data_IF_299580368299
#
_entry.id   IF_299580368299
#
_cell.length_a   1.000
_cell.length_b   1.000
_cell.length_c   1.000
_cell.angle_alpha   90.00
_cell.angle_beta   90.00
_cell.angle_gamma   90.00
#
_symmetry.space_group_name_H-M   'P 1'
#
loop_
_entity.id
_entity.type
_entity.pdbx_description
1 polymer ?
#
# COMPACT_ATOMS: atom_id res chain seq x y z
N UNK A 1 -3.51 -4.54 -14.29
CA UNK A 1 -3.49 -4.30 -15.77
C UNK A 1 -4.03 -2.66 -14.79
N UNK A 2 -3.57 -1.91 -16.81
CA UNK A 2 -3.34 -0.07 -16.48
C UNK A 2 -4.68 0.46 -15.69
N UNK A 3 -5.65 -0.42 -15.82
CA UNK A 3 -7.01 0.07 -15.37
C UNK A 3 -7.22 -0.16 -14.09
N UNK A 4 -6.72 -1.46 -13.46
CA UNK A 4 -6.54 -1.29 -11.84
C UNK A 4 -5.75 -0.49 -11.04
N UNK A 5 -4.66 -0.13 -11.82
CA UNK A 5 -4.03 0.94 -10.89
C UNK A 5 -4.46 2.13 -10.74
N UNK A 6 -5.25 2.76 -11.36
CA UNK A 6 -6.08 3.57 -11.95
C UNK A 6 -7.51 3.51 -10.76
N UNK A 7 -8.28 2.09 -10.27
CA UNK A 7 -9.24 1.93 -9.32
C UNK A 7 -8.49 2.12 -8.12
N UNK A 8 -7.12 1.34 -8.19
CA UNK A 8 -6.51 1.36 -7.31
C UNK A 8 -5.81 2.58 -6.19
N UNK A 9 -5.32 3.40 -7.33
CA UNK A 9 -4.67 4.73 -6.83
C UNK A 9 -5.73 5.51 -6.18
N UNK A 10 -7.38 5.87 -6.53
CA UNK A 10 -8.64 6.26 -6.50
C UNK A 10 -9.17 6.03 -5.12
N UNK A 11 -9.03 4.23 -4.65
CA UNK A 11 -9.34 4.00 -3.25
C UNK A 11 -8.21 4.69 -2.52
N UNK A 12 -7.31 4.44 -2.59
CA UNK A 12 -5.82 4.61 -1.93
C UNK A 12 -6.31 6.71 -1.51
N UNK A 13 -6.00 7.36 -2.51
CA UNK A 13 -6.11 8.78 -2.28
C UNK A 13 -7.35 8.88 -1.07
N UNK A 14 -8.03 8.15 -1.54
CA UNK A 14 -9.85 8.35 -0.87
C UNK A 14 -9.34 7.87 0.80
N UNK A 15 -8.58 7.39 1.35
CA UNK A 15 -8.03 6.93 3.07
C UNK A 15 -6.80 7.92 3.29
N UNK A 16 -6.23 8.47 2.35
CA UNK A 16 -5.49 9.29 2.56
C UNK A 16 -5.64 10.57 3.27
N UNK A 17 -5.04 11.09 3.96
CA UNK A 17 -5.44 12.10 4.66
C UNK A 17 -4.49 13.67 3.64
N UNK A 18 -5.23 14.92 4.29
CA UNK A 18 -4.78 16.08 3.55
C UNK A 18 -3.47 16.60 4.18
N UNK A 19 -3.24 17.76 4.03
CA UNK A 19 -2.10 17.88 4.47
C UNK A 19 -2.10 17.91 6.15
N UNK A 20 -0.72 17.76 6.68
CA UNK A 20 -0.31 17.49 8.32
C UNK A 20 1.44 18.22 8.29
N UNK A 21 1.52 19.22 9.38
CA UNK A 21 2.93 19.46 9.97
C UNK A 21 2.99 18.88 11.74
N UNK A 22 1.93 18.20 12.07
CA UNK A 22 2.01 17.94 13.57
C UNK A 22 3.09 17.06 13.93
N UNK A 23 3.79 17.51 14.38
CA UNK A 23 6.05 17.12 14.75
C UNK A 23 5.06 15.59 15.55
N UNK A 24 4.70 15.37 16.33
CA UNK A 24 4.10 13.95 17.06
C UNK A 24 3.54 12.84 16.37
N UNK A 25 3.03 13.29 14.61
CA UNK A 25 3.42 12.41 13.82
C UNK A 25 4.72 11.88 13.26
N UNK A 26 5.41 10.24 13.41
CA UNK A 26 6.77 10.02 13.43
C UNK A 26 6.83 10.16 11.81
N UNK A 27 5.93 10.58 10.85
CA UNK A 27 6.43 10.53 10.03
C UNK A 27 6.79 11.85 9.33
N UNK A 28 6.43 12.85 10.17
CA UNK A 28 6.82 14.38 10.01
C UNK A 28 8.19 14.83 10.93
N UNK A 29 8.07 14.24 12.09
CA UNK A 29 9.42 14.12 12.97
C UNK A 29 11.12 14.17 12.30
N UNK A 30 10.96 13.21 11.21
CA UNK A 30 12.26 13.35 10.59
C UNK A 30 12.20 14.51 9.28
N UNK A 31 12.00 15.79 9.29
CA UNK A 31 11.98 16.36 8.46
C UNK A 31 11.86 15.87 7.15
N UNK A 32 12.33 16.33 6.35
CA UNK A 32 12.65 15.89 4.82
C UNK A 32 14.32 15.85 4.10
N UNK A 33 15.63 15.90 5.57
CA UNK A 33 16.66 15.35 5.29
C UNK A 33 17.83 16.53 4.57
N UNK A 34 16.92 17.32 3.90
CA UNK A 34 17.80 18.56 3.61
C UNK A 34 17.52 20.02 4.81
N UNK A 35 17.08 19.71 5.86
CA UNK A 35 17.41 20.77 7.23
C UNK A 35 15.49 21.62 7.27
N UNK A 36 14.65 21.01 6.55
CA UNK A 36 13.36 21.46 6.97
C UNK A 36 12.53 20.76 7.64
N UNK A 37 11.74 21.51 8.34
CA UNK A 37 10.69 20.65 8.85
C UNK A 37 9.76 19.41 8.00
N UNK A 38 9.42 18.69 8.67
CA UNK A 38 8.60 17.65 8.07
C UNK A 38 7.37 17.84 7.82
N UNK A 39 6.44 17.28 7.15
CA UNK A 39 5.57 17.16 6.74
C UNK A 39 4.63 16.10 5.65
N UNK A 40 3.38 15.95 5.99
CA UNK A 40 2.85 15.19 4.91
C UNK A 40 1.87 15.38 4.35
N UNK A 41 1.73 14.99 3.04
CA UNK A 41 0.29 15.45 2.00
C UNK A 41 -0.08 14.80 0.96
N UNK A 42 -0.93 13.85 1.21
CA UNK A 42 -1.89 12.86 1.00
C UNK A 42 -1.33 11.07 0.68
N UNK A 43 -0.73 10.87 2.01
CA UNK A 43 -0.02 10.27 2.46
C UNK A 43 1.33 10.33 2.26
N UNK A 44 1.85 10.96 1.41
CA UNK A 44 3.18 11.30 1.31
C UNK A 44 4.10 12.00 2.30
N UNK A 45 5.32 11.40 2.91
CA UNK A 45 6.00 12.65 3.88
C UNK A 45 6.78 13.49 2.83
N UNK A 46 7.28 14.43 3.73
CA UNK A 46 8.37 15.55 3.12
C UNK A 46 9.79 14.29 2.87
N UNK A 47 10.05 13.68 3.67
CA UNK A 47 11.25 12.44 3.43
C UNK A 47 11.12 11.91 2.49
N UNK A 48 9.96 11.28 2.04
CA UNK A 48 9.82 10.33 1.26
C UNK A 48 9.92 11.21 -0.19
N UNK A 49 9.31 12.49 -0.29
CA UNK A 49 8.48 12.97 -1.20
C UNK A 49 10.49 13.38 -2.04
N UNK A 50 11.34 14.06 -0.87
CA UNK A 50 12.91 14.72 -0.56
C UNK A 50 13.22 13.53 -1.59
N UNK A 51 13.49 11.83 -0.88
CA UNK A 51 14.37 11.04 -1.85
C UNK A 51 13.74 10.58 -2.99
N UNK A 52 12.68 10.54 -3.33
CA UNK A 52 11.92 10.56 -4.84
C UNK A 52 12.48 11.33 -5.34
N UNK A 53 12.42 12.93 -5.60
CA UNK A 53 12.68 13.84 -6.32
C UNK A 53 14.29 13.96 -6.33
N UNK A 54 15.01 14.03 -4.95
CA UNK A 54 16.54 14.14 -4.55
C UNK A 54 16.15 15.45 -4.99
N UNK A 55 15.11 16.11 -4.19
CA UNK A 55 15.60 18.06 -3.87
C UNK A 55 14.48 18.11 -2.46
N UNK A 56 15.20 18.98 -2.21
CA UNK A 56 14.16 19.39 -0.27
C UNK A 56 12.53 19.67 -0.65
N UNK A 57 12.13 19.53 0.42
CA UNK A 57 10.38 19.18 0.28
C UNK A 57 10.52 20.43 1.69
N UNK A 58 10.47 21.59 1.33
CA UNK A 58 9.52 22.81 2.31
C UNK A 58 8.47 22.44 2.54
N UNK A 59 8.16 22.74 3.14
CA UNK A 59 6.48 23.25 3.53
C UNK A 59 5.34 23.56 2.51
N UNK A 60 5.71 24.51 1.85
CA UNK A 60 5.49 25.13 0.42
C UNK A 60 5.09 24.11 -0.64
N UNK A 61 6.27 23.43 -0.46
CA UNK A 61 6.59 22.26 -1.86
C UNK A 61 5.34 21.00 -1.18
N UNK A 62 5.21 21.23 -0.17
CA UNK A 62 4.22 19.68 0.30
C UNK A 62 2.87 19.84 0.05
N UNK A 63 2.61 21.54 0.62
CA UNK A 63 1.13 22.16 0.76
C UNK A 63 0.96 21.86 -1.00
N UNK A 64 1.44 22.30 -1.75
CA UNK A 64 1.30 22.42 -3.40
C UNK A 64 1.26 21.10 -4.02
N UNK A 65 1.20 19.52 -3.29
CA UNK A 65 1.13 18.41 -3.80
C UNK A 65 -0.34 18.26 -4.34
N UNK A 66 -0.37 17.78 -5.75
CA UNK A 66 -1.30 17.44 -6.36
C UNK A 66 -1.51 15.96 -6.09
N UNK A 67 -2.64 14.96 -6.54
CA UNK A 67 -2.57 13.69 -6.33
C UNK A 67 -1.95 13.19 -7.86
N UNK A 68 -1.72 14.32 -8.95
CA UNK A 68 -1.28 13.77 -10.16
C UNK A 68 0.61 13.74 -10.05
N UNK A 69 0.86 14.63 -9.10
CA UNK A 69 2.65 14.73 -8.49
C UNK A 69 2.45 12.94 -7.44
N UNK A 70 1.95 13.17 -6.64
CA UNK A 70 2.49 11.96 -6.25
C UNK A 70 1.83 10.41 -6.51
N UNK A 71 0.87 10.40 -7.65
CA UNK A 71 0.75 9.28 -8.50
C UNK A 71 1.70 8.83 -8.95
N UNK A 72 2.87 8.90 -9.66
CA UNK A 72 4.33 8.44 -10.32
C UNK A 72 4.77 7.35 -8.98
N UNK A 73 4.91 8.10 -7.96
CA UNK A 73 5.93 7.58 -6.52
C UNK A 73 5.09 6.51 -6.43
N UNK A 74 3.92 6.99 -5.82
CA UNK A 74 2.96 5.41 -5.57
C UNK A 74 3.02 3.91 -6.58
N UNK A 75 2.71 4.53 -7.82
CA UNK A 75 3.15 3.47 -8.31
C UNK A 75 4.32 2.75 -8.54
N UNK A 76 5.25 3.82 -7.98
CA UNK A 76 7.23 2.95 -7.84
C UNK A 76 6.74 2.53 -7.34
N UNK A 77 6.66 3.07 -5.53
CA UNK A 77 7.32 2.65 -4.47
C UNK A 77 6.13 1.35 -3.77
N UNK A 78 4.83 1.01 -4.58
CA UNK A 78 3.73 0.32 -3.81
C UNK A 78 3.43 -0.64 -4.73
N UNK A 79 2.97 -0.22 -6.19
CA UNK A 79 2.56 -1.01 -6.88
C UNK A 79 3.54 -2.07 -7.93
N UNK A 80 4.39 -1.24 -8.71
CA UNK A 80 5.42 -1.88 -9.05
C UNK A 80 6.51 -2.76 -8.51
N UNK A 81 7.03 -2.63 -6.84
CA UNK A 81 7.69 -3.24 -6.38
C UNK A 81 7.27 -4.70 -5.68
N UNK A 82 5.55 -4.47 -5.91
CA UNK A 82 5.36 -5.65 -5.37
C UNK A 82 4.44 -7.01 -6.70
N UNK A 83 5.31 -5.96 -8.42
CA UNK A 83 4.85 -6.63 -9.37
C UNK A 83 3.56 -6.98 -9.80
N UNK A 84 2.34 -5.82 -9.23
CA UNK A 84 1.15 -5.70 -9.41
C UNK A 84 0.54 -6.32 -11.05
N UNK A 85 0.81 -5.53 -11.72
CA UNK A 85 0.97 -5.59 -13.53
C UNK A 85 0.35 -7.25 -13.38
N UNK A 86 1.52 -7.68 -12.57
CA UNK A 86 1.93 -9.70 -13.14
C UNK A 86 0.78 -10.35 -12.31
N UNK A 87 -0.45 -9.71 -11.56
CA UNK A 87 -1.35 -10.40 -10.65
C UNK A 87 -2.19 -10.39 -11.63
N UNK A 88 -3.12 -11.53 -10.71
CA UNK A 88 -4.75 -11.59 -11.31
C UNK A 88 -5.38 -10.23 -10.75
N UNK A 89 -6.30 -10.05 -12.07
CA UNK A 89 -7.60 -8.97 -11.26
C UNK A 89 -8.00 -9.05 -9.67
N UNK A 90 -8.07 -7.52 -9.54
CA UNK A 90 -8.21 -7.70 -7.76
C UNK A 90 -6.78 -8.00 -6.72
N UNK A 91 -6.58 -9.33 -6.93
CA UNK A 91 -5.15 -9.88 -6.68
C UNK A 91 -3.97 -8.37 -5.87
N UNK A 92 -3.89 -8.12 -7.35
CA UNK A 92 -3.23 -6.76 -7.84
C UNK A 92 -3.14 -6.02 -6.33
N UNK A 93 -4.28 -5.10 -6.89
CA UNK A 93 -5.01 -4.46 -6.14
C UNK A 93 -4.66 -4.56 -4.29
N UNK A 94 -5.29 -5.77 -4.14
CA UNK A 94 -5.65 -6.56 -2.48
C UNK A 94 -3.84 -5.81 -2.15
N UNK A 95 -2.94 -6.71 -2.98
CA UNK A 95 -1.33 -7.14 -2.37
C UNK A 95 -0.81 -5.25 -2.25
N UNK A 96 -1.13 -4.52 -3.72
CA UNK A 96 -0.67 -3.52 -3.20
C UNK A 96 -1.38 -2.45 -2.78
N UNK A 97 -2.21 -2.95 -1.87
CA UNK A 97 -2.33 -2.16 -0.44
C UNK A 97 -2.28 -2.27 0.49
N UNK A 98 -2.08 -3.61 0.94
CA UNK A 98 -1.57 -4.27 1.75
C UNK A 98 0.32 -3.33 1.72
N UNK A 99 0.96 -3.52 0.12
CA UNK A 99 2.20 -3.11 0.38
C UNK A 99 1.89 -1.65 1.00
N UNK A 100 1.34 -0.77 0.74
CA UNK A 100 0.98 0.49 1.35
C UNK A 100 1.01 0.53 3.29
N UNK A 101 -0.07 -0.66 3.48
CA UNK A 101 0.07 -0.36 5.14
C UNK A 101 1.23 -0.92 5.49
N UNK A 102 1.49 -2.57 5.20
CA UNK A 102 2.60 -3.03 6.12
C UNK A 102 3.82 -3.20 5.01
N UNK A 103 4.35 -2.29 3.83
CA UNK A 103 5.27 -2.71 3.49
C UNK A 103 5.69 -3.74 2.32
N UNK A 104 6.32 -4.55 1.42
CA UNK A 104 6.12 -5.27 0.30
C UNK A 104 6.69 -6.65 0.89
N UNK A 105 7.65 -6.40 1.84
CA UNK A 105 7.99 -8.10 2.36
C UNK A 105 6.42 -8.73 2.88
N UNK A 106 6.05 -8.15 4.12
CA UNK A 106 4.27 -8.27 4.21
C UNK A 106 3.70 -8.74 3.96
N UNK A 107 3.20 -7.60 2.59
CA UNK A 107 2.19 -7.94 1.63
C UNK A 107 2.74 -9.42 1.27
N UNK A 108 3.68 -9.58 0.84
CA UNK A 108 4.02 -10.81 -0.60
C UNK A 108 4.21 -12.27 0.68
N UNK A 109 4.58 -12.04 1.95
CA UNK A 109 4.05 -13.46 2.74
C UNK A 109 2.89 -13.39 3.24
N UNK A 110 2.21 -12.71 3.45
CA UNK A 110 0.76 -12.77 3.59
C UNK A 110 0.25 -13.67 1.79
N UNK A 111 0.44 -12.96 0.60
CA UNK A 111 0.09 -13.80 -0.39
C UNK A 111 0.45 -14.80 -0.68
N UNK A 112 1.76 -15.18 -0.34
CA UNK A 112 2.14 -16.71 0.02
C UNK A 112 1.53 -17.53 0.43
N UNK A 113 1.47 -16.97 1.80
CA UNK A 113 0.74 -18.15 2.50
C UNK A 113 -1.24 -18.26 2.04
N UNK A 114 -1.83 -17.13 1.35
CA UNK A 114 -2.85 -17.49 0.89
C UNK A 114 -3.30 -17.77 -0.35
N UNK A 115 -1.80 -18.32 -1.04
CA UNK A 115 -1.71 -18.92 -2.84
C UNK A 115 -1.58 -20.28 -2.07
N UNK A 116 -0.95 -20.93 -1.14
CA UNK A 116 -0.54 -22.32 -0.59
C UNK A 116 0.35 -23.03 -1.31
N UNK A 117 0.91 -23.65 -0.83
CA UNK A 117 2.12 -24.83 -1.84
C UNK A 117 3.57 -23.61 -2.23
N UNK A 118 3.95 -22.22 -1.68
CA UNK A 118 4.67 -21.71 -1.65
C UNK A 118 5.65 -21.81 -0.21
N UNK A 119 6.80 -21.67 -0.91
CA UNK A 119 7.75 -20.80 0.07
C UNK A 119 7.35 -19.64 0.68
N UNK A 120 7.26 -18.95 2.02
CA UNK A 120 6.99 -17.91 2.29
C UNK A 120 8.39 -17.09 2.72
N UNK A 121 8.48 -16.58 1.75
CA UNK A 121 9.86 -16.06 1.76
C UNK A 121 10.02 -14.16 1.89
N UNK A 122 8.97 -13.55 1.42
CA UNK A 122 7.99 -12.43 1.29
C UNK A 122 9.00 -11.50 -0.25
N UNK A 123 9.30 -12.63 -0.86
CA UNK A 123 9.58 -12.11 -2.85
C UNK A 123 8.69 -12.93 -3.46
N UNK A 124 8.43 -11.52 -4.27
CA UNK A 124 6.96 -12.38 -5.43
C UNK A 124 8.04 -12.46 -6.53
N UNK A 125 7.93 -13.72 -6.56
CA UNK A 125 8.98 -14.09 -8.00
C UNK A 125 8.41 -14.68 -9.17
N UNK A 126 8.61 -14.69 -10.20
CA UNK A 126 8.25 -15.77 -11.59
C UNK A 126 7.34 -17.18 -10.59
N UNK A 127 8.09 -17.74 -9.25
CA UNK A 127 7.08 -18.97 -9.07
C UNK A 127 5.69 -18.63 -8.24
N UNK A 128 5.69 -17.71 -7.39
CA UNK A 128 4.75 -16.91 -7.07
C UNK A 128 4.14 -16.63 -7.93
N UNK A 129 4.12 -15.72 -8.92
CA UNK A 129 2.84 -15.58 -9.86
C UNK A 129 2.42 -16.99 -10.77
N UNK A 130 3.00 -17.78 -10.87
CA UNK A 130 3.15 -19.06 -11.42
C UNK A 130 1.75 -19.55 -11.08
N UNK A 131 2.00 -19.85 -9.40
CA UNK A 131 1.52 -20.05 -8.63
C UNK A 131 -0.30 -19.69 -7.89
N UNK A 132 -0.15 -18.43 -8.13
CA UNK A 132 -1.08 -17.27 -8.26
C UNK A 132 -2.13 -17.16 -9.14
N UNK A 133 -1.90 -17.54 -10.36
CA UNK A 133 -2.65 -17.78 -11.48
C UNK A 133 -3.42 -19.42 -11.80
N UNK A 134 -2.47 -20.17 -11.44
CA UNK A 134 -2.96 -21.15 -11.05
C UNK A 134 -4.33 -22.10 -10.42
N UNK A 135 -4.56 -21.17 -9.58
CA UNK A 135 -5.95 -20.45 -8.33
C UNK A 135 -6.69 -19.90 -8.96
N UNK A 136 -8.26 -20.03 -8.29
CA UNK A 136 -9.20 -18.99 -8.42
C UNK A 136 -8.75 -17.84 -7.72
N UNK A 137 -8.64 -16.62 -8.13
CA UNK A 137 -8.51 -15.32 -7.56
C UNK A 137 -9.24 -14.85 -6.61
N UNK A 138 -10.79 -15.36 -6.55
CA UNK A 138 -11.54 -15.42 -5.69
C UNK A 138 -11.24 -16.20 -3.88
N UNK A 139 -10.55 -17.14 -4.36
CA UNK A 139 -10.62 -17.83 -3.30
C UNK A 139 -9.24 -17.34 -2.53
N UNK A 140 -8.02 -16.89 -3.10
CA UNK A 140 -7.04 -16.43 -3.30
C UNK A 140 -7.38 -14.86 -2.42
N UNK A 141 -8.04 -14.24 -2.92
CA UNK A 141 -8.80 -12.94 -2.33
C UNK A 141 -9.35 -12.74 -0.92
N UNK A 142 -10.26 -13.63 -0.58
CA UNK A 142 -11.19 -14.42 0.62
C UNK A 142 -9.71 -14.55 1.48
N UNK A 143 -9.23 -15.50 1.38
CA UNK A 143 -8.13 -15.74 2.08
C UNK A 143 -6.77 -14.75 2.21
N UNK A 144 -6.61 -13.92 1.35
CA UNK A 144 -5.85 -13.13 1.53
C UNK A 144 -5.98 -11.47 2.42
N UNK A 145 -7.34 -11.70 2.13
CA UNK A 145 -8.38 -10.60 3.28
C UNK A 145 -8.19 -10.97 4.85
N UNK A 146 -8.70 -12.34 4.98
CA UNK A 146 -8.21 -13.21 6.38
C UNK A 146 -6.88 -13.04 7.37
N UNK A 147 -6.01 -13.40 6.42
CA UNK A 147 -4.48 -12.96 5.96
C UNK A 147 -4.22 -11.58 6.50
N UNK A 148 -4.55 -10.70 6.23
CA UNK A 148 -4.27 -9.34 6.37
C UNK A 148 -5.05 -8.94 8.13
N UNK A 149 -6.19 -9.42 7.94
CA UNK A 149 -7.21 -9.46 9.04
C UNK A 149 -6.30 -9.92 10.53
N UNK A 150 -6.17 -10.76 10.24
CA UNK A 150 -5.47 -11.75 11.33
C UNK A 150 -4.17 -10.46 11.50
N UNK A 151 -3.20 -10.10 10.79
CA UNK A 151 -1.87 -9.53 10.72
C UNK A 151 -2.57 -8.16 11.84
N UNK A 152 -3.55 -7.43 11.32
CA UNK A 152 -3.91 -6.51 11.76
C UNK A 152 -4.22 -6.60 13.93
N UNK A 153 -4.96 -7.53 14.04
CA UNK A 153 -5.42 -8.10 15.22
C UNK A 153 -3.96 -8.52 15.70
N UNK A 154 -2.85 -8.90 15.46
CA UNK A 154 -1.60 -9.11 16.19
C UNK A 154 -0.91 -8.02 16.29
N UNK A 155 -1.45 -6.49 16.30
CA UNK A 155 -0.65 -5.08 16.37
C UNK A 155 -0.94 -5.06 17.49
N UNK A 156 0.08 -4.07 18.50
CA UNK A 156 -0.62 -3.77 19.76
C UNK A 156 -1.11 -2.54 19.23
N UNK A 157 -1.04 -1.95 18.92
CA UNK A 157 -2.41 -0.48 18.31
C UNK A 157 -3.40 -1.08 17.88
N UNK A 158 -4.02 -2.44 17.76
CA UNK A 158 -5.29 -2.60 17.11
C UNK A 158 -6.19 -2.19 17.57
N UNK A 159 -6.24 -2.01 19.15
CA UNK A 159 -7.45 -1.45 20.00
C UNK A 159 -7.70 -0.21 19.70
N UNK A 160 -6.86 1.00 19.07
CA UNK A 160 -6.67 2.00 18.86
C UNK A 160 -7.20 2.23 17.18
N UNK A 161 -6.56 1.99 16.28
CA UNK A 161 -6.93 2.02 14.86
C UNK A 161 -7.47 0.64 14.62
N UNK A 162 -7.51 -0.44 14.85
CA UNK A 162 -8.24 -1.49 14.29
C UNK A 162 -9.60 -1.59 13.46
N UNK A 163 -10.35 -0.46 14.12
CA UNK A 163 -11.56 -0.02 13.05
C UNK A 163 -11.50 0.07 11.67
N UNK A 164 -10.34 1.21 11.57
CA UNK A 164 -10.15 1.74 10.84
C UNK A 164 -9.03 1.03 9.37
N UNK A 165 -8.71 -0.12 10.24
CA UNK A 165 -8.02 -0.84 8.99
C UNK A 165 -9.02 -1.88 9.13
N UNK A 166 -9.54 -2.58 9.80
CA UNK A 166 -10.85 -3.13 9.15
C UNK A 166 -11.68 -3.23 7.90
N UNK A 167 -11.79 -1.77 8.46
CA UNK A 167 -13.36 -1.09 7.31
C UNK A 167 -11.89 -1.03 6.15
N UNK A 168 -11.04 -0.67 5.68
CA UNK A 168 -10.41 -0.57 4.58
C UNK A 168 -10.20 -1.75 4.03
N UNK A 169 -9.66 -2.86 4.85
CA UNK A 169 -9.49 -3.81 4.56
C UNK A 169 -10.95 -5.12 3.48
N UNK A 170 -11.66 -4.39 4.15
CA UNK A 170 -13.34 -4.85 3.71
C UNK A 170 -13.51 -4.12 2.41
N UNK A 171 -13.36 -3.00 2.50
CA UNK A 171 -13.35 -1.87 1.13
C UNK A 171 -12.68 -2.69 0.08
N UNK A 172 -11.35 -2.75 0.57
CA UNK A 172 -10.19 -3.38 -0.81
C UNK A 172 -10.77 -4.62 -1.02
N UNK A 173 -11.04 -5.66 -0.13
CA UNK A 173 -11.40 -6.71 -0.97
C UNK A 173 -12.97 -6.24 -1.87
N UNK A 174 -13.97 -5.99 -1.36
CA UNK A 174 -15.45 -5.23 -1.99
C UNK A 174 -14.84 -5.22 -3.38
N UNK A 175 -13.89 -3.83 -3.49
CA UNK A 175 -13.53 -3.48 -4.87
C UNK A 175 -13.12 -4.64 -5.66
N UNK A 176 -11.91 -5.88 -5.08
CA UNK A 176 -10.81 -7.05 -5.51
C UNK A 176 -12.04 -7.12 -6.39
N UNK A 177 -13.34 -8.28 -5.54
CA UNK A 177 -13.63 -8.77 -6.44
C UNK A 177 -14.96 -8.51 -6.96
N UNK A 178 -15.04 -7.50 -7.52
CA UNK A 178 -15.98 -6.75 -8.19
C UNK A 178 -15.36 -6.58 -9.53
N UNK A 179 -13.96 -7.04 -9.94
CA UNK A 179 -13.21 -6.97 -10.76
C UNK A 179 -12.96 -8.18 -11.27
N UNK A 180 -13.41 -9.26 -10.94
CA UNK A 180 -12.56 -10.73 -10.86
C UNK A 180 -13.84 -11.44 -11.85
#
# INVERSE_FOLDING_TARGET
>A
MKENWYMFFKMLIKHEGGFTDDERDNGNAKGDGHGNKGSTMLGVTAWTWAEYTGKPAPIEVMKALTEEDVKPLYKKNYWDVVKADNLPSGVDISTADMCVNAGPSRAAKILQKSTGGLTVDGAIGKKTIAAIHDRDPKEVLNNYYYGRQKFYESLDDFEHYGKGWTRRNKETLELALSIV
#
